data_IF_375271433895
#
_entry.id   IF_375271433895
#
_cell.length_a   1.000
_cell.length_b   1.000
_cell.length_c   1.000
_cell.angle_alpha   90.00
_cell.angle_beta   90.00
_cell.angle_gamma   90.00
#
_symmetry.space_group_name_H-M   'P 1'
#
loop_
_entity.id
_entity.type
_entity.pdbx_description
1 polymer ?
#
# COMPACT_ATOMS: atom_id res chain seq x y z
N UNK A 1 42.21 -41.37 -66.81
CA UNK A 1 42.14 -42.58 -67.02
C UNK A 1 41.17 -42.02 -65.78
N UNK A 2 39.80 -42.68 -66.42
CA UNK A 2 38.45 -43.25 -65.49
C UNK A 2 38.15 -42.30 -63.86
N UNK A 3 37.04 -41.82 -63.40
CA UNK A 3 35.99 -42.23 -62.79
C UNK A 3 35.48 -40.47 -62.20
N UNK A 4 34.09 -40.77 -62.57
CA UNK A 4 32.70 -41.45 -62.59
C UNK A 4 32.59 -39.85 -62.32
N UNK A 5 31.32 -40.03 -63.66
CA UNK A 5 29.49 -40.19 -63.04
C UNK A 5 28.92 -39.76 -62.44
N UNK A 6 28.74 -38.90 -62.74
CA UNK A 6 26.95 -38.81 -62.70
C UNK A 6 25.71 -37.67 -62.30
N UNK A 7 25.05 -37.37 -62.98
CA UNK A 7 24.04 -36.87 -62.89
C UNK A 7 23.57 -35.68 -61.61
N UNK A 8 23.10 -34.82 -61.99
CA UNK A 8 21.86 -34.53 -62.93
C UNK A 8 21.39 -33.29 -62.72
N UNK A 9 20.88 -32.51 -63.85
CA UNK A 9 19.50 -31.75 -63.90
C UNK A 9 19.13 -30.99 -63.13
N UNK A 10 18.77 -29.44 -63.89
CA UNK A 10 17.69 -29.28 -64.17
C UNK A 10 16.71 -29.13 -62.83
N UNK A 11 16.24 -28.09 -62.73
CA UNK A 11 15.72 -27.70 -63.23
C UNK A 11 15.03 -26.68 -61.82
N UNK A 12 14.04 -25.24 -62.83
CA UNK A 12 13.15 -24.41 -62.08
C UNK A 12 12.97 -23.97 -60.89
N UNK A 13 13.48 -22.26 -61.44
CA UNK A 13 11.88 -21.62 -61.56
C UNK A 13 10.92 -21.74 -60.37
N UNK A 14 11.44 -20.63 -59.46
CA UNK A 14 9.59 -19.51 -58.71
C UNK A 14 8.49 -20.72 -58.18
N UNK A 15 8.69 -20.67 -56.57
CA UNK A 15 7.36 -20.76 -55.91
C UNK A 15 8.05 -20.52 -54.24
N UNK A 16 7.74 -18.76 -54.73
CA UNK A 16 8.24 -17.94 -53.09
C UNK A 16 6.72 -18.68 -52.65
N UNK A 17 7.05 -18.50 -51.36
CA UNK A 17 5.34 -19.01 -50.23
C UNK A 17 5.27 -17.45 -50.00
N UNK A 18 3.27 -17.24 -49.77
CA UNK A 18 3.24 -16.32 -49.69
C UNK A 18 2.87 -15.92 -48.09
N UNK A 19 3.48 -15.07 -47.55
CA UNK A 19 3.46 -14.75 -46.75
C UNK A 19 2.12 -14.61 -45.71
N UNK A 20 1.80 -15.03 -44.79
CA UNK A 20 0.50 -15.49 -44.15
C UNK A 20 0.87 -14.09 -43.23
N UNK A 21 -0.13 -13.27 -42.76
CA UNK A 21 -1.19 -12.80 -41.70
C UNK A 21 -0.32 -12.65 -40.11
N UNK A 22 0.39 -13.86 -40.14
CA UNK A 22 0.61 -14.30 -38.77
C UNK A 22 1.68 -14.02 -38.36
N UNK A 23 2.72 -14.42 -39.51
CA UNK A 23 4.06 -13.35 -39.53
C UNK A 23 4.55 -12.27 -39.63
N UNK A 24 3.67 -11.66 -39.74
CA UNK A 24 3.80 -10.16 -40.06
C UNK A 24 3.51 -9.32 -38.36
N UNK A 25 3.45 -10.03 -37.40
CA UNK A 25 3.07 -9.36 -36.01
C UNK A 25 3.89 -10.19 -35.14
N UNK A 26 5.13 -11.04 -35.75
CA UNK A 26 6.28 -11.53 -34.83
C UNK A 26 7.64 -11.17 -35.44
N UNK A 27 7.63 -9.65 -35.96
CA UNK A 27 8.68 -9.22 -36.42
C UNK A 27 9.12 -7.83 -35.43
N UNK A 28 8.92 -7.91 -34.04
CA UNK A 28 10.08 -6.59 -33.71
C UNK A 28 10.77 -6.78 -32.33
N UNK A 29 11.84 -7.66 -32.96
CA UNK A 29 13.07 -8.03 -32.47
C UNK A 29 13.61 -6.98 -31.94
N UNK A 30 13.95 -6.07 -30.78
CA UNK A 30 14.93 -6.14 -30.39
C UNK A 30 16.33 -4.94 -30.57
N UNK A 31 16.16 -3.77 -30.49
CA UNK A 31 17.01 -2.64 -30.25
C UNK A 31 16.22 -0.97 -29.72
N UNK A 32 15.74 -1.33 -28.80
CA UNK A 32 14.89 0.09 -28.01
C UNK A 32 14.00 0.28 -26.81
N UNK A 33 13.97 -1.64 -26.12
CA UNK A 33 13.38 -0.92 -24.91
C UNK A 33 13.88 -1.13 -23.55
N UNK A 34 15.40 -1.14 -23.94
CA UNK A 34 16.29 -0.93 -22.32
C UNK A 34 15.94 0.45 -22.14
N UNK A 35 15.33 1.62 -22.76
CA UNK A 35 14.88 3.32 -22.17
C UNK A 35 13.66 2.76 -21.44
N UNK A 36 12.80 1.55 -21.03
CA UNK A 36 11.66 1.40 -20.40
C UNK A 36 11.94 0.25 -19.10
N UNK A 37 13.07 -0.13 -19.62
CA UNK A 37 13.34 -1.64 -18.51
C UNK A 37 13.31 -1.06 -16.74
N UNK A 38 14.21 0.37 -16.25
CA UNK A 38 14.13 0.82 -15.69
C UNK A 38 12.47 0.90 -14.72
N UNK A 39 11.55 1.36 -15.62
CA UNK A 39 10.11 2.03 -14.97
C UNK A 39 9.49 0.18 -14.78
N UNK A 40 9.54 -0.49 -15.50
CA UNK A 40 8.73 -1.86 -15.31
C UNK A 40 9.35 -3.20 -14.97
N UNK A 41 10.36 -2.98 -14.38
CA UNK A 41 11.09 -3.51 -13.02
C UNK A 41 10.90 -3.37 -11.75
N UNK A 42 10.23 -1.79 -11.65
CA UNK A 42 10.01 -1.29 -10.21
C UNK A 42 8.58 -2.03 -9.74
N UNK A 43 8.45 -3.12 -9.61
CA UNK A 43 7.65 -4.19 -8.40
C UNK A 43 7.31 -3.34 -7.39
N UNK A 44 6.51 -2.69 -6.59
CA UNK A 44 6.81 -2.00 -5.52
C UNK A 44 7.64 -3.32 -4.26
N UNK A 45 8.73 -3.41 -4.11
CA UNK A 45 9.43 -4.08 -2.85
C UNK A 45 8.42 -3.53 -1.49
N UNK A 46 7.85 -4.70 -1.33
CA UNK A 46 6.89 -4.29 0.45
C UNK A 46 8.36 -4.13 0.83
N UNK A 47 8.41 -2.57 1.07
CA UNK A 47 9.10 -2.55 1.99
C UNK A 47 9.12 -2.67 3.66
N UNK A 48 9.15 -3.90 3.84
CA UNK A 48 8.76 -4.71 5.15
C UNK A 48 9.81 -3.87 6.58
N UNK A 49 10.15 -2.52 5.94
CA UNK A 49 11.29 -1.97 6.92
C UNK A 49 9.90 -1.06 7.89
N UNK A 50 10.60 -1.80 9.31
CA UNK A 50 10.01 -1.08 10.37
C UNK A 50 9.90 0.50 10.62
N UNK A 51 8.93 1.15 10.28
CA UNK A 51 9.85 2.74 10.59
C UNK A 51 9.44 3.21 12.21
N UNK A 52 10.17 3.74 12.67
CA UNK A 52 9.70 4.88 14.05
C UNK A 52 8.75 5.81 13.52
N UNK A 53 7.69 5.59 14.67
CA UNK A 53 6.45 6.53 14.86
C UNK A 53 6.65 7.14 15.87
N UNK A 54 6.61 8.47 15.83
CA UNK A 54 6.57 9.43 16.89
C UNK A 54 5.38 10.05 16.56
N UNK A 55 4.65 10.24 17.82
CA UNK A 55 3.07 11.19 17.78
C UNK A 55 3.57 12.52 18.51
N UNK A 56 3.58 13.45 17.74
CA UNK A 56 3.99 15.09 17.70
C UNK A 56 2.45 15.63 18.28
N UNK A 57 1.82 16.00 19.42
CA UNK A 57 1.02 16.16 19.61
C UNK A 57 0.76 17.73 20.39
N UNK A 58 0.07 18.78 19.84
CA UNK A 58 0.57 20.18 19.83
C UNK A 58 -0.34 20.29 21.18
N UNK A 59 0.29 21.51 22.03
CA UNK A 59 -0.27 21.80 23.42
C UNK A 59 -1.63 22.52 23.40
N UNK A 60 -1.61 22.97 22.07
CA UNK A 60 -2.84 23.86 21.92
C UNK A 60 -4.37 22.96 21.67
N UNK A 61 -3.68 21.55 21.08
CA UNK A 61 -4.90 20.78 20.80
C UNK A 61 -5.17 19.68 22.10
N UNK A 62 -4.32 19.95 23.26
CA UNK A 62 -4.05 18.82 24.34
C UNK A 62 -5.46 20.41 25.25
N UNK A 63 -4.83 21.31 25.47
CA UNK A 63 -5.74 22.02 25.76
C UNK A 63 -7.04 22.56 25.37
N UNK A 64 -7.46 22.22 24.02
CA UNK A 64 -8.73 22.17 23.60
C UNK A 64 -9.63 21.32 24.12
N UNK A 65 -9.06 19.73 23.80
CA UNK A 65 -9.83 18.53 24.39
C UNK A 65 -10.10 18.95 25.86
N UNK A 66 -8.96 19.25 26.54
CA UNK A 66 -9.60 19.70 28.07
C UNK A 66 -10.53 20.51 28.25
N UNK A 67 -10.64 21.67 27.33
CA UNK A 67 -11.70 22.64 27.83
C UNK A 67 -13.03 21.71 27.27
N UNK A 68 -13.39 21.02 26.13
CA UNK A 68 -13.93 19.97 25.56
C UNK A 68 -14.22 19.19 26.39
N UNK A 69 -14.30 18.60 27.32
CA UNK A 69 -14.17 17.28 28.38
C UNK A 69 -15.13 18.39 29.55
N UNK A 70 -14.71 19.69 29.80
CA UNK A 70 -15.08 19.93 30.77
C UNK A 70 -16.48 20.76 30.74
N UNK A 71 -16.78 21.12 29.43
CA UNK A 71 -18.09 21.04 29.12
C UNK A 71 -18.61 20.41 28.32
N UNK A 72 -18.55 19.16 28.58
CA UNK A 72 -18.99 17.84 28.12
C UNK A 72 -20.53 18.03 28.94
N UNK A 73 -21.74 18.01 28.54
CA UNK A 73 -22.95 17.52 28.99
C UNK A 73 -23.22 16.32 29.57
N UNK A 74 -23.38 16.18 30.77
CA UNK A 74 -23.37 14.57 31.16
C UNK A 74 -24.78 13.99 31.60
N UNK A 75 -25.82 13.02 30.72
CA UNK A 75 -27.02 12.46 30.74
C UNK A 75 -26.98 12.17 32.52
N UNK A 76 -28.31 12.27 33.34
CA UNK A 76 -28.56 11.65 34.24
C UNK A 76 -27.93 10.56 34.45
N UNK A 77 -28.28 10.15 35.72
CA UNK A 77 -28.26 8.40 36.26
C UNK A 77 -28.69 7.94 35.80
N UNK A 78 -27.84 6.60 36.09
CA UNK A 78 -28.91 5.07 35.02
C UNK A 78 -30.05 4.89 36.26
N UNK A 79 -31.26 4.26 35.48
CA UNK A 79 -32.46 3.39 36.65
C UNK A 79 -31.88 2.26 37.08
N UNK A 80 -31.34 1.30 36.41
CA UNK A 80 -30.92 0.39 36.86
C UNK A 80 -29.43 -0.04 37.36
N UNK A 81 -29.48 -0.97 38.07
CA UNK A 81 -28.19 -0.86 38.99
C UNK A 81 -27.02 -1.84 38.20
N UNK A 82 -27.61 -2.65 37.38
CA UNK A 82 -27.00 -3.25 36.15
C UNK A 82 -26.35 -2.79 34.91
N UNK A 83 -25.54 -3.00 34.15
CA UNK A 83 -25.09 -2.65 32.96
C UNK A 83 -26.19 -2.98 31.26
N UNK A 84 -27.38 -3.32 31.73
CA UNK A 84 -28.17 -3.63 30.54
C UNK A 84 -28.02 -2.12 29.91
N UNK A 85 -27.82 -1.31 30.20
CA UNK A 85 -28.28 0.31 29.71
C UNK A 85 -26.90 0.90 29.25
N UNK A 86 -25.79 -0.06 29.50
CA UNK A 86 -24.44 0.33 29.11
C UNK A 86 -23.26 0.69 30.43
N UNK A 87 -22.69 1.66 29.52
CA UNK A 87 -21.47 1.83 30.50
C UNK A 87 -21.86 3.18 31.76
N UNK A 88 -21.72 2.67 33.10
CA UNK A 88 -22.33 3.74 34.07
C UNK A 88 -21.33 4.82 34.06
N UNK A 89 -22.18 5.97 34.08
CA UNK A 89 -21.79 7.49 34.05
C UNK A 89 -20.44 7.87 34.91
N UNK A 90 -20.74 7.32 36.15
CA UNK A 90 -19.21 7.58 37.41
C UNK A 90 -17.95 6.90 36.83
N UNK A 91 -18.36 5.64 35.84
CA UNK A 91 -17.25 5.03 34.87
C UNK A 91 -17.14 6.03 33.66
N UNK A 92 -17.95 6.59 33.09
CA UNK A 92 -17.31 7.16 32.10
C UNK A 92 -16.22 9.10 32.75
N UNK A 93 -17.20 9.25 33.32
CA UNK A 93 -16.70 10.64 34.73
C UNK A 93 -15.16 10.19 35.13
N UNK A 94 -15.27 9.11 35.55
CA UNK A 94 -13.85 8.76 36.40
C UNK A 94 -13.08 8.76 35.09
N UNK A 95 -12.92 8.07 34.06
CA UNK A 95 -12.58 8.15 32.41
C UNK A 95 -11.95 9.48 31.99
N UNK A 96 -12.88 9.99 31.99
CA UNK A 96 -12.47 11.62 31.35
C UNK A 96 -12.10 12.37 31.95
N UNK A 97 -12.68 12.50 33.32
CA UNK A 97 -11.90 13.58 34.39
C UNK A 97 -10.49 12.81 35.09
N UNK A 98 -10.34 11.78 35.45
CA UNK A 98 -9.57 11.24 36.32
C UNK A 98 -8.36 10.87 35.33
N UNK A 99 -8.40 10.80 33.86
CA UNK A 99 -7.44 10.70 32.90
C UNK A 99 -6.98 12.06 32.75
N UNK A 100 -7.50 13.05 33.08
CA UNK A 100 -6.66 14.60 32.71
C UNK A 100 -6.28 15.15 33.57
N UNK A 101 -6.21 14.31 35.06
CA UNK A 101 -5.32 14.97 35.93
C UNK A 101 -4.36 13.89 36.15
N UNK A 102 -4.03 12.80 35.85
CA UNK A 102 -2.46 12.16 35.32
C UNK A 102 -1.56 12.39 34.17
N UNK A 103 -2.10 12.93 33.26
CA UNK A 103 -1.47 13.27 32.50
C UNK A 103 -0.37 13.99 31.91
N UNK A 104 -0.63 15.16 33.14
CA UNK A 104 0.50 16.20 33.22
C UNK A 104 1.37 16.47 33.95
N UNK A 105 1.61 14.95 34.40
CA UNK A 105 2.94 14.71 35.83
C UNK A 105 3.53 14.39 35.02
N UNK A 106 3.68 13.64 34.05
CA UNK A 106 5.04 12.81 33.19
C UNK A 106 6.19 14.11 32.65
N UNK A 107 5.07 15.34 32.34
CA UNK A 107 6.11 16.44 31.44
C UNK A 107 7.55 17.16 32.23
N UNK A 108 6.81 17.26 33.42
CA UNK A 108 7.68 18.27 34.52
C UNK A 108 9.18 17.48 35.29
N UNK A 109 9.31 16.15 34.38
CA UNK A 109 10.00 15.06 35.21
C UNK A 109 11.42 15.16 34.31
N UNK A 110 12.10 16.17 33.26
CA UNK A 110 12.97 16.19 32.20
C UNK A 110 13.81 16.96 31.91
#
# INVERSE_FOLDING_TARGET
MTDLEKTRRSVASSILPTPTRRQLLAATAAAGVISLLPRMLRAAVPSDTIRPFRADIPDEQLADLRRRILAARWPDKETVADQSQGVPLATMRDLAIGRQTTTGARERRS
#
